data_IF_164075837750
#
_entry.id   IF_164075837750
#
_cell.length_a   1.000
_cell.length_b   1.000
_cell.length_c   1.000
_cell.angle_alpha   90.00
_cell.angle_beta   90.00
_cell.angle_gamma   90.00
#
_symmetry.space_group_name_H-M   'P 1'
#
loop_
_entity.id
_entity.type
_entity.pdbx_description
1 polymer ?
#
# COMPACT_ATOMS: atom_id res chain seq x y z
N UNK A 1 34.98 -24.22 28.87
CA UNK A 1 33.47 -23.98 28.36
C UNK A 1 34.00 -22.74 27.69
N UNK A 2 34.01 -22.51 26.61
CA UNK A 2 34.49 -20.93 25.89
C UNK A 2 33.96 -21.45 24.59
N UNK A 3 32.68 -21.86 23.89
CA UNK A 3 32.19 -22.06 22.58
C UNK A 3 31.30 -22.16 22.68
N UNK A 4 29.81 -21.74 23.56
CA UNK A 4 28.59 -21.49 23.25
C UNK A 4 28.38 -19.81 22.80
N UNK A 5 29.07 -18.88 22.96
CA UNK A 5 28.64 -17.82 23.03
C UNK A 5 28.94 -17.05 21.53
N UNK A 6 29.67 -17.99 20.90
CA UNK A 6 30.20 -17.59 19.45
C UNK A 6 28.98 -17.18 18.21
N UNK A 7 27.61 -17.92 18.54
CA UNK A 7 27.10 -18.12 17.40
C UNK A 7 25.25 -17.72 17.86
N UNK A 8 25.38 -16.70 18.36
CA UNK A 8 23.67 -16.33 18.62
C UNK A 8 23.93 -14.87 17.89
N UNK A 9 22.46 -15.63 17.07
CA UNK A 9 21.75 -14.60 16.27
C UNK A 9 21.23 -13.37 17.09
N UNK A 10 21.89 -12.44 16.71
CA UNK A 10 21.33 -11.08 17.26
C UNK A 10 20.88 -9.90 16.13
N UNK A 11 19.58 -9.32 16.78
CA UNK A 11 19.09 -8.73 15.70
C UNK A 11 19.92 -7.43 15.56
N UNK A 12 20.13 -7.10 14.25
CA UNK A 12 21.17 -5.83 14.16
C UNK A 12 20.66 -4.71 13.80
N UNK A 13 19.23 -4.65 14.23
CA UNK A 13 18.40 -3.06 14.71
C UNK A 13 18.10 -3.31 15.84
N UNK A 14 18.88 -3.14 16.86
CA UNK A 14 18.16 -3.56 18.11
C UNK A 14 17.39 -1.99 18.46
N UNK A 15 17.29 -0.91 18.05
CA UNK A 15 16.74 0.56 18.32
C UNK A 15 15.86 0.54 16.76
N UNK A 16 14.47 0.43 16.95
CA UNK A 16 13.76 0.67 15.83
C UNK A 16 12.82 1.89 16.49
N UNK A 17 12.05 2.60 15.21
CA UNK A 17 11.43 3.50 15.27
C UNK A 17 10.29 2.76 15.21
N UNK A 18 8.85 3.30 16.15
CA UNK A 18 7.61 2.80 15.79
C UNK A 18 6.54 4.05 15.09
N UNK A 19 6.17 3.02 13.57
CA UNK A 19 5.50 4.12 12.53
C UNK A 19 4.22 3.31 13.45
N UNK A 20 3.66 2.18 13.79
CA UNK A 20 2.21 1.65 14.36
C UNK A 20 2.78 0.66 15.11
N UNK A 21 1.98 0.58 16.50
CA UNK A 21 1.74 -0.51 17.31
C UNK A 21 0.55 -0.93 17.62
N UNK A 22 -0.21 -2.42 17.66
CA UNK A 22 -1.14 -2.66 17.78
C UNK A 22 -1.83 -2.86 19.03
N UNK A 23 -2.90 -1.45 19.21
CA UNK A 23 -3.41 -1.47 20.80
C UNK A 23 -4.46 -3.11 21.42
N UNK A 24 -4.26 -4.02 20.91
CA UNK A 24 -4.31 -5.14 20.87
C UNK A 24 -3.85 -6.39 20.53
N UNK A 25 -2.35 -6.80 20.26
CA UNK A 25 -1.97 -7.62 19.34
C UNK A 25 -2.35 -9.01 19.39
N UNK A 26 -3.30 -9.29 20.58
CA UNK A 26 -4.08 -10.49 20.10
C UNK A 26 -4.70 -10.82 19.13
N UNK A 27 -5.50 -9.38 18.67
CA UNK A 27 -7.02 -9.14 18.10
C UNK A 27 -6.96 -8.47 17.19
N UNK A 28 -5.51 -7.54 17.12
CA UNK A 28 -5.21 -6.69 16.07
C UNK A 28 -4.00 -6.80 15.26
N UNK A 29 -3.95 -6.85 14.34
CA UNK A 29 -2.60 -8.02 13.86
C UNK A 29 -2.36 -6.58 12.61
N UNK A 30 -1.23 -6.03 12.32
CA UNK A 30 -0.50 -5.08 11.65
C UNK A 30 0.27 -6.21 9.98
N UNK A 31 -0.01 -5.53 9.31
CA UNK A 31 0.41 -6.30 8.04
C UNK A 31 1.18 -5.39 6.81
N UNK A 32 1.53 -5.66 5.73
CA UNK A 32 2.08 -5.33 4.34
C UNK A 32 2.48 -3.73 4.25
N UNK A 33 3.53 -3.46 5.31
CA UNK A 33 3.74 -2.13 4.99
C UNK A 33 4.59 -1.83 3.63
N UNK A 34 4.55 -0.42 3.07
CA UNK A 34 4.63 0.24 2.05
C UNK A 34 5.76 1.26 2.23
N UNK A 35 6.51 1.93 1.66
CA UNK A 35 7.00 3.30 1.88
C UNK A 35 7.30 3.67 0.87
N UNK A 36 7.56 5.44 0.93
CA UNK A 36 7.97 5.95 -0.10
C UNK A 36 9.18 7.39 0.17
N UNK A 37 10.25 7.41 -0.11
CA UNK A 37 10.32 9.34 0.18
C UNK A 37 10.29 10.30 -1.16
N UNK A 38 9.44 10.95 -0.94
CA UNK A 38 9.33 11.95 -1.43
C UNK A 38 10.32 12.97 -1.75
N UNK A 39 10.35 14.17 -2.95
CA UNK A 39 11.40 14.92 -3.44
C UNK A 39 11.86 15.88 -2.00
N UNK A 40 10.63 16.30 -1.43
CA UNK A 40 11.21 17.31 -0.13
C UNK A 40 11.56 16.47 0.81
N UNK A 41 11.79 15.55 1.33
CA UNK A 41 12.38 14.39 2.16
C UNK A 41 11.45 13.87 2.68
N UNK A 42 10.33 14.42 2.85
CA UNK A 42 8.89 13.73 3.33
C UNK A 42 9.34 11.91 3.27
N UNK A 43 9.05 11.51 4.09
CA UNK A 43 8.65 10.08 4.13
C UNK A 43 7.09 9.90 4.38
N UNK A 44 6.35 9.15 3.57
CA UNK A 44 5.14 8.51 3.63
C UNK A 44 4.80 6.30 3.60
N UNK A 45 4.20 6.29 4.72
CA UNK A 45 4.62 5.01 4.75
C UNK A 45 2.68 4.27 5.19
N UNK A 46 2.46 3.04 4.29
CA UNK A 46 1.43 2.62 4.75
C UNK A 46 1.66 1.39 5.33
N UNK A 47 0.23 0.91 6.03
CA UNK A 47 0.52 -0.75 6.41
C UNK A 47 -1.34 -0.65 6.48
N UNK A 48 -1.44 -2.14 6.71
CA UNK A 48 -3.36 -2.59 6.61
C UNK A 48 -3.37 -3.07 8.25
N UNK A 49 -4.75 -2.98 8.31
CA UNK A 49 -4.85 -3.89 9.89
C UNK A 49 -6.34 -5.31 8.98
N UNK A 50 -5.95 -6.41 10.13
CA UNK A 50 -6.76 -7.43 10.52
C UNK A 50 -6.98 -7.95 11.86
N UNK A 51 -8.00 -8.86 11.91
CA UNK A 51 -8.07 -9.50 12.87
C UNK A 51 -9.41 -9.13 13.52
N UNK A 52 -9.70 -10.35 14.65
CA UNK A 52 -11.19 -10.21 15.21
C UNK A 52 -11.45 -8.70 15.91
N UNK A 53 -10.77 -8.22 16.48
CA UNK A 53 -10.49 -7.27 17.28
C UNK A 53 -10.41 -5.79 16.74
N UNK A 54 -10.81 -5.49 15.17
CA UNK A 54 -10.78 -4.56 13.92
C UNK A 54 -12.29 -3.74 14.12
N UNK A 55 -12.93 -4.37 14.51
CA UNK A 55 -14.80 -3.57 14.54
C UNK A 55 -14.83 -2.89 15.55
N UNK A 56 -13.72 -2.46 16.73
CA UNK A 56 -13.66 -1.83 17.54
C UNK A 56 -12.62 -0.50 16.59
N UNK A 57 -11.85 -0.38 15.80
CA UNK A 57 -11.64 0.73 15.40
C UNK A 57 -12.29 1.76 14.82
N UNK A 58 -12.00 3.01 14.64
CA UNK A 58 -12.57 3.74 13.84
C UNK A 58 -12.00 3.63 12.32
N UNK A 59 -12.48 4.23 11.59
CA UNK A 59 -11.87 3.80 9.61
C UNK A 59 -12.90 2.83 9.10
N UNK A 60 -12.75 2.98 7.71
CA UNK A 60 -13.29 1.91 6.72
C UNK A 60 -12.74 0.96 6.28
N UNK A 61 -13.42 0.03 6.74
CA UNK A 61 -13.55 -1.42 6.44
C UNK A 61 -13.98 -1.91 5.40
N UNK A 62 -13.23 -2.99 5.10
CA UNK A 62 -13.77 -3.97 3.78
C UNK A 62 -13.50 -5.23 3.67
N UNK A 63 -14.50 -6.22 3.71
CA UNK A 63 -14.84 -7.55 3.55
C UNK A 63 -13.51 -8.11 1.93
N UNK A 64 -12.64 -8.62 2.56
CA UNK A 64 -11.33 -8.98 1.62
C UNK A 64 -11.66 -10.71 1.58
N UNK A 65 -10.17 -10.71 2.05
CA UNK A 65 -9.75 -12.42 1.92
C UNK A 65 -10.04 -13.09 3.34
N UNK A 66 -10.54 -13.93 2.82
CA UNK A 66 -11.03 -14.94 3.77
C UNK A 66 -12.64 -14.32 4.39
N UNK A 67 -13.13 -13.82 4.20
CA UNK A 67 -14.30 -13.02 4.81
C UNK A 67 -13.88 -11.88 5.53
N UNK A 68 -12.65 -11.55 5.98
CA UNK A 68 -12.20 -10.86 7.16
C UNK A 68 -12.50 -9.46 6.94
N UNK A 69 -12.34 -8.53 7.63
CA UNK A 69 -12.36 -7.26 7.86
C UNK A 69 -10.90 -6.43 7.58
N UNK A 70 -10.57 -5.72 6.35
CA UNK A 70 -9.28 -4.91 6.47
C UNK A 70 -9.54 -3.49 5.95
N UNK A 71 -8.56 -3.12 6.52
CA UNK A 71 -8.50 -1.43 6.45
C UNK A 71 -7.25 -0.64 6.65
N UNK A 72 -6.74 0.28 5.57
CA UNK A 72 -5.08 0.33 5.42
C UNK A 72 -5.06 2.00 6.28
N UNK A 73 -3.96 1.98 6.69
CA UNK A 73 -3.23 2.99 6.93
C UNK A 73 -2.16 4.13 6.50
N UNK A 74 -2.23 5.90 6.18
CA UNK A 74 -1.21 6.06 5.89
C UNK A 74 -0.84 6.69 7.10
N UNK A 75 0.65 6.80 7.14
CA UNK A 75 1.53 7.77 8.29
C UNK A 75 2.71 8.47 7.10
N UNK A 76 3.10 9.87 7.94
CA UNK A 76 3.99 10.61 7.24
C UNK A 76 4.96 11.38 8.46
N UNK A 77 6.36 11.08 7.88
CA UNK A 77 7.16 11.79 8.64
C UNK A 77 7.86 13.24 8.28
N UNK A 78 8.51 14.03 8.62
CA UNK A 78 9.06 15.15 8.00
C UNK A 78 10.51 15.22 8.84
N UNK A 79 10.70 14.16 9.63
CA UNK A 79 11.96 14.36 10.62
C UNK A 79 13.13 13.13 10.31
N UNK A 80 13.16 12.43 9.06
CA UNK A 80 13.85 11.82 8.85
C UNK A 80 13.64 9.92 9.24
N UNK A 81 12.14 9.90 9.72
CA UNK A 81 11.70 8.87 10.05
C UNK A 81 11.56 8.61 11.42
N UNK A 82 11.62 9.78 12.27
CA UNK A 82 12.20 9.89 13.78
C UNK A 82 10.78 9.96 14.66
N UNK A 83 9.87 10.16 13.77
CA UNK A 83 8.24 10.78 14.43
C UNK A 83 7.43 10.38 12.85
N UNK A 84 6.17 9.46 13.62
CA UNK A 84 5.14 9.24 12.39
C UNK A 84 3.75 10.00 12.74
N UNK A 85 3.05 10.22 11.93
CA UNK A 85 1.89 10.98 11.99
C UNK A 85 0.66 10.40 10.76
N UNK A 86 -0.13 9.79 11.43
CA UNK A 86 -1.48 9.53 10.95
C UNK A 86 -2.11 10.45 10.36
N UNK A 87 -2.49 10.22 9.10
CA UNK A 87 -2.93 11.04 8.20
C UNK A 87 -4.36 10.39 7.85
N UNK A 88 -4.44 9.09 7.73
CA UNK A 88 -5.92 8.59 7.16
C UNK A 88 -5.82 7.53 7.12
N UNK A 89 -7.02 6.84 6.98
CA UNK A 89 -7.53 5.23 6.79
C UNK A 89 -8.42 5.12 5.43
N UNK A 90 -8.01 3.95 4.79
CA UNK A 90 -8.58 3.27 3.54
C UNK A 90 -8.89 2.25 3.91
N UNK A 91 -9.93 2.02 2.85
CA UNK A 91 -11.22 0.30 2.52
C UNK A 91 -10.36 -0.69 1.90
N UNK A 92 -8.93 -0.62 1.64
CA UNK A 92 -8.40 -1.44 1.12
C UNK A 92 -6.79 -2.19 1.83
N UNK A 93 -6.26 -3.33 1.30
CA UNK A 93 -5.01 -3.63 1.92
C UNK A 93 -4.25 -3.98 0.72
N UNK A 94 -2.83 -4.53 0.97
CA UNK A 94 -1.48 -4.43 0.54
C UNK A 94 -0.66 -2.87 -0.15
N UNK A 95 -1.47 -2.07 0.03
CA UNK A 95 -1.06 -1.04 -0.49
C UNK A 95 0.09 -0.26 -0.44
N UNK A 96 0.63 -0.02 -1.46
CA UNK A 96 1.73 0.65 -1.81
C UNK A 96 1.76 2.18 -1.51
N UNK A 97 2.29 3.43 -1.09
CA UNK A 97 2.71 4.79 -1.88
C UNK A 97 3.60 5.02 -2.81
N UNK A 98 3.55 5.40 -3.72
CA UNK A 98 4.24 6.50 -4.84
C UNK A 98 4.21 6.98 -5.35
N UNK A 99 4.77 7.63 -5.80
CA UNK A 99 5.02 8.88 -6.77
C UNK A 99 4.56 8.68 -8.29
N UNK A 100 3.29 9.54 -8.99
CA UNK A 100 3.53 9.54 -10.43
C UNK A 100 3.42 11.28 -10.69
N UNK A 101 4.25 11.77 -11.54
CA UNK A 101 4.48 13.74 -11.34
C UNK A 101 4.63 14.20 -9.88
N UNK A 102 3.87 14.62 -10.04
CA UNK A 102 4.06 15.74 -8.58
C UNK A 102 2.84 15.29 -7.84
N UNK A 103 2.57 14.70 -7.81
CA UNK A 103 0.97 13.54 -6.66
C UNK A 103 1.84 12.21 -6.57
N UNK A 104 1.39 12.40 -5.05
CA UNK A 104 1.34 11.08 -4.24
C UNK A 104 -0.12 10.10 -4.36
N UNK A 105 0.65 8.88 -4.54
CA UNK A 105 -0.67 7.55 -5.15
C UNK A 105 -0.84 6.56 -3.86
N UNK A 106 -1.51 5.85 -3.41
CA UNK A 106 -1.62 5.12 -2.79
C UNK A 106 -2.07 3.93 -3.55
N UNK A 107 -1.74 2.96 -3.79
CA UNK A 107 -2.57 1.95 -4.85
C UNK A 107 -2.82 0.44 -3.56
N UNK A 108 -3.33 -0.48 -3.83
CA UNK A 108 -4.05 -1.56 -3.19
C UNK A 108 -5.16 -2.46 -4.10
N UNK A 109 -5.50 -3.38 -2.83
CA UNK A 109 -6.90 -3.86 -3.41
C UNK A 109 -7.81 -4.21 -2.37
N UNK A 110 -9.32 -4.43 -2.71
CA UNK A 110 -10.19 -5.08 -1.90
C UNK A 110 -10.92 -5.97 -3.25
N UNK A 111 -10.39 -7.71 -3.37
CA UNK A 111 -10.80 -7.96 -4.26
C UNK A 111 -10.06 -7.06 -5.76
N UNK A 112 -10.62 -5.90 -5.89
CA UNK A 112 -10.63 -5.02 -7.08
C UNK A 112 -9.64 -4.00 -6.41
N UNK A 113 -8.91 -3.61 -7.84
CA UNK A 113 -7.88 -2.68 -8.13
C UNK A 113 -8.27 -1.01 -7.28
N UNK A 114 -7.90 -0.81 -6.39
CA UNK A 114 -8.24 0.28 -5.94
C UNK A 114 -6.77 1.54 -5.67
N UNK A 115 -7.47 2.50 -5.90
CA UNK A 115 -6.57 3.88 -5.62
C UNK A 115 -6.52 5.12 -4.88
N UNK A 116 -6.18 5.75 -4.55
CA UNK A 116 -6.27 7.18 -3.77
C UNK A 116 -5.28 8.07 -3.84
N UNK A 117 -5.28 9.26 -4.06
CA UNK A 117 -4.24 10.08 -4.50
C UNK A 117 -4.62 11.57 -3.35
N UNK A 118 -2.97 11.82 -3.26
CA UNK A 118 -3.14 13.06 -2.53
C UNK A 118 -2.30 13.93 -3.50
N UNK A 119 -2.33 15.51 -3.58
CA UNK A 119 -1.34 16.77 -4.27
C UNK A 119 -1.36 17.38 -3.09
N UNK A 120 -0.74 17.05 -2.02
CA UNK A 120 -0.46 17.85 -1.16
C UNK A 120 0.71 17.06 0.04
N UNK A 121 1.52 16.33 -0.66
CA UNK A 121 2.23 15.34 0.03
C UNK A 121 1.73 14.78 0.98
N UNK A 122 0.57 14.16 0.92
CA UNK A 122 0.11 13.03 2.20
C UNK A 122 -0.64 13.78 2.67
N UNK A 123 -1.14 15.07 3.09
CA UNK A 123 -1.81 15.49 4.03
C UNK A 123 -3.28 15.39 3.89
N UNK A 124 -3.61 15.30 2.81
CA UNK A 124 -5.13 15.48 2.22
C UNK A 124 -5.55 14.59 1.03
N UNK A 125 -6.40 13.34 1.15
CA UNK A 125 -6.63 12.27 0.53
C UNK A 125 -7.72 12.83 -0.68
N UNK A 126 -8.11 11.89 -1.82
CA UNK A 126 -9.43 11.90 -2.05
C UNK A 126 -9.66 11.10 -1.67
N UNK A 127 -10.92 10.25 -2.37
CA UNK A 127 -12.25 9.33 -1.72
C UNK A 127 -11.15 8.30 -2.84
N UNK A 128 -11.40 7.31 -1.88
CA UNK A 128 -10.99 5.98 -2.68
C UNK A 128 -11.69 5.60 -4.01
N UNK A 129 -11.10 5.29 -5.23
CA UNK A 129 -11.52 5.25 -6.87
C UNK A 129 -11.16 3.66 -6.54
N UNK A 130 -11.75 2.86 -7.30
CA UNK A 130 -12.08 1.40 -7.71
C UNK A 130 -11.68 1.48 -10.00
N UNK A 131 -10.61 0.89 -10.17
CA UNK A 131 -9.82 0.70 -11.13
C UNK A 131 -9.92 -0.40 -12.18
N UNK A 132 -11.02 -1.17 -11.52
CA UNK A 132 -11.50 -2.79 -12.41
C UNK A 132 -12.92 -3.05 -11.75
N UNK A 133 -13.35 -3.45 -13.00
CA UNK A 133 -15.15 -4.01 -12.86
C UNK A 133 -15.00 -5.39 -12.45
N UNK A 134 -14.37 -6.62 -12.57
CA UNK A 134 -14.54 -8.21 -12.90
C UNK A 134 -13.60 -8.84 -12.08
N UNK A 135 -11.92 -8.41 -12.63
CA UNK A 135 -11.09 -8.64 -12.15
C UNK A 135 -10.37 -9.20 -10.80
N UNK A 136 -10.33 -10.12 -10.22
CA UNK A 136 -10.16 -9.99 -8.29
C UNK A 136 -8.37 -10.45 -8.63
N UNK A 137 -7.63 -8.88 -7.98
CA UNK A 137 -6.20 -9.09 -7.58
C UNK A 137 -5.91 -9.26 -6.10
N UNK A 138 -4.31 -9.55 -6.28
CA UNK A 138 -4.21 -10.21 -5.30
C UNK A 138 -2.01 -9.20 -5.48
N UNK A 139 -1.71 -8.57 -4.28
CA UNK A 139 -0.30 -8.58 -4.31
C UNK A 139 0.17 -7.81 -2.89
N UNK A 140 1.22 -8.49 -2.42
CA UNK A 140 1.44 -7.84 -1.32
C UNK A 140 2.23 -6.20 -1.34
N UNK A 141 2.30 -5.33 -1.19
CA UNK A 141 3.18 -4.12 -1.13
C UNK A 141 4.76 -4.78 -2.22
N UNK A 142 5.03 -4.34 -2.95
CA UNK A 142 6.18 -4.21 -3.75
C UNK A 142 6.77 -3.11 -4.64
N UNK A 143 7.92 -2.75 -4.70
CA UNK A 143 8.45 -1.56 -5.12
C UNK A 143 8.25 -1.47 -6.85
N UNK A 144 8.18 -0.16 -7.15
CA UNK A 144 7.63 0.53 -8.18
C UNK A 144 8.85 0.60 -9.13
N UNK A 145 8.61 0.95 -10.64
CA UNK A 145 9.60 1.30 -11.24
C UNK A 145 9.58 2.30 -12.03
N UNK A 146 10.57 3.73 -11.91
CA UNK A 146 10.54 4.28 -12.72
C UNK A 146 11.58 4.29 -14.19
N UNK A 147 10.55 4.29 -15.45
CA UNK A 147 11.31 4.32 -16.84
C UNK A 147 10.72 5.46 -18.06
N UNK A 148 11.19 5.78 -18.48
CA UNK A 148 10.61 6.75 -20.00
C UNK A 148 9.00 7.44 -19.59
N UNK A 149 9.64 8.22 -17.88
CA UNK A 149 8.15 9.24 -17.93
C UNK A 149 7.12 8.23 -17.30
N UNK A 150 7.41 7.25 -17.12
CA UNK A 150 6.11 5.95 -16.78
C UNK A 150 6.56 5.49 -15.11
N UNK A 151 5.03 4.90 -14.59
CA UNK A 151 5.42 4.26 -13.34
C UNK A 151 5.00 2.64 -13.94
N UNK A 152 5.93 1.61 -13.32
CA UNK A 152 5.67 0.30 -13.69
C UNK A 152 6.05 -0.33 -12.37
N UNK A 153 4.44 -0.87 -12.00
CA UNK A 153 4.01 -1.62 -11.26
C UNK A 153 3.71 -2.90 -11.76
N UNK A 154 3.60 -4.19 -10.69
CA UNK A 154 2.98 -5.55 -11.24
C UNK A 154 2.36 -5.75 -9.71
N UNK A 155 0.58 -6.44 -10.30
CA UNK A 155 -0.25 -6.63 -9.63
C UNK A 155 -0.75 -8.12 -10.13
N UNK A 156 -0.42 -9.49 -9.29
CA UNK A 156 -1.31 -10.41 -9.46
C UNK A 156 -3.05 -10.79 -9.68
N UNK A 157 -3.30 -10.61 -10.96
CA UNK A 157 -4.50 -11.33 -11.05
C UNK A 157 -5.23 -12.41 -10.69
N UNK A 158 -5.84 -12.99 -9.96
CA UNK A 158 -6.79 -14.10 -9.69
C UNK A 158 -7.51 -14.49 -10.86
N UNK A 159 -6.86 -15.35 -11.94
CA UNK A 159 -7.75 -16.60 -12.53
C UNK A 159 -8.19 -17.71 -12.29
N UNK A 160 -8.45 -18.62 -11.02
CA UNK A 160 -8.67 -20.02 -11.01
C UNK A 160 -8.89 -19.37 -9.51
N UNK A 161 -9.66 -20.39 -8.60
CA UNK A 161 -9.76 -20.57 -7.20
C UNK A 161 -8.85 -21.82 -7.06
N UNK A 162 -8.20 -21.25 -5.80
CA UNK A 162 -6.76 -22.13 -5.26
C UNK A 162 -7.27 -22.37 -3.56
N UNK A 163 -6.93 -23.72 -3.21
CA UNK A 163 -6.77 -23.44 -1.73
C UNK A 163 -5.11 -23.17 -1.00
N UNK A 164 -5.23 -21.89 -0.98
CA UNK A 164 -3.92 -21.78 -0.66
C UNK A 164 -3.80 -20.09 -0.37
N UNK A 165 -2.81 -19.32 -0.10
CA UNK A 165 -1.97 -18.02 -0.77
C UNK A 165 -1.93 -17.87 -2.40
N UNK A 166 -2.50 -17.12 -3.08
CA UNK A 166 -2.47 -17.28 -4.85
C UNK A 166 -1.27 -16.31 -4.87
N UNK A 167 -0.34 -17.38 -4.87
CA UNK A 167 1.25 -16.77 -5.68
C UNK A 167 1.53 -17.15 -6.87
N UNK A 168 0.48 -18.47 -7.42
CA UNK A 168 0.77 -18.70 -8.73
C UNK A 168 -0.51 -18.24 -9.90
N UNK A 169 -0.81 -16.97 -9.64
CA UNK A 169 -1.61 -16.73 -11.05
C UNK A 169 -0.92 -15.41 -11.31
N UNK A 170 -1.12 -15.40 -12.56
CA UNK A 170 -0.43 -14.52 -13.83
C UNK A 170 -0.20 -13.23 -13.02
N UNK A 171 1.03 -12.93 -13.03
CA UNK A 171 1.35 -11.40 -12.95
C UNK A 171 1.08 -10.91 -14.18
N UNK A 172 0.40 -9.45 -14.01
CA UNK A 172 0.19 -8.68 -15.01
C UNK A 172 0.87 -7.39 -14.94
N UNK A 173 1.52 -6.71 -15.94
CA UNK A 173 2.15 -5.21 -15.63
C UNK A 173 1.45 -4.60 -15.96
N UNK A 174 1.22 -3.16 -14.72
CA UNK A 174 0.63 -2.36 -15.26
C UNK A 174 2.00 -0.87 -15.49
N UNK A 175 1.20 0.23 -16.50
CA UNK A 175 2.10 0.94 -16.93
C UNK A 175 1.43 2.05 -17.13
N UNK A 176 1.68 3.18 -15.99
CA UNK A 176 0.88 4.67 -15.37
C UNK A 176 2.04 5.84 -16.47
N UNK A 177 1.31 6.28 -17.62
CA UNK A 177 2.02 7.41 -18.10
C UNK A 177 1.67 8.99 -17.49
N UNK A 178 3.23 8.97 -16.48
CA UNK A 178 3.66 10.54 -16.35
C UNK A 178 2.60 11.72 -17.55
N UNK A 179 1.35 11.98 -17.12
CA UNK A 179 1.21 13.18 -18.13
C UNK A 179 1.38 14.51 -17.47
N UNK A 180 1.89 15.80 -17.77
CA UNK A 180 1.60 16.63 -17.17
C UNK A 180 0.16 17.33 -18.05
N UNK A 181 -0.94 17.18 -17.77
CA UNK A 181 -2.14 17.49 -18.39
C UNK A 181 -3.11 18.36 -16.95
N UNK A 182 -3.56 19.65 -17.30
CA UNK A 182 -4.25 20.28 -16.62
C UNK A 182 -5.65 19.49 -16.63
N UNK A 183 -6.14 19.69 -15.13
CA UNK A 183 -7.84 18.75 -15.24
C UNK A 183 -8.36 19.69 -15.93
N UNK A 184 -9.30 18.64 -16.59
CA UNK A 184 -10.53 19.28 -17.29
C UNK A 184 -11.38 20.08 -16.58
N UNK A 185 -12.44 20.73 -16.92
CA UNK A 185 -13.45 21.40 -16.11
C UNK A 185 -14.17 20.93 -15.02
N UNK A 186 -14.37 18.76 -14.92
CA UNK A 186 -15.31 18.05 -14.41
C UNK A 186 -13.88 16.91 -13.56
N UNK A 187 -13.24 17.82 -13.04
CA UNK A 187 -12.27 17.01 -12.28
C UNK A 187 -12.00 15.37 -12.37
N UNK A 188 -11.93 14.92 -13.44
CA UNK A 188 -11.85 13.49 -14.14
C UNK A 188 -10.05 13.44 -14.69
N UNK A 189 -9.50 12.73 -13.39
CA UNK A 189 -8.20 12.16 -14.46
C UNK A 189 -8.44 11.07 -15.31
N UNK A 190 -7.27 11.06 -16.58
CA UNK A 190 -7.50 10.55 -17.42
C UNK A 190 -6.02 9.56 -16.91
N UNK A 191 -6.40 8.53 -16.32
CA UNK A 191 -5.59 7.59 -15.62
C UNK A 191 -5.98 6.32 -16.78
N UNK A 192 -4.87 6.40 -17.71
CA UNK A 192 -4.77 5.03 -18.56
C UNK A 192 -3.96 4.09 -18.11
N UNK A 193 -4.79 3.29 -17.41
CA UNK A 193 -4.21 1.69 -16.99
C UNK A 193 -3.84 1.26 -18.42
N UNK A 194 -2.98 0.62 -18.99
CA UNK A 194 -2.82 -0.11 -19.87
C UNK A 194 -2.24 -1.41 -19.43
N UNK A 195 -2.82 -2.51 -19.12
CA UNK A 195 -2.83 -3.63 -18.75
C UNK A 195 -1.74 -4.61 -19.78
N UNK A 196 -0.79 -4.77 -20.22
CA UNK A 196 0.16 -4.90 -21.48
C UNK A 196 0.15 -6.50 -20.88
N UNK A 197 -0.33 -7.28 -21.93
CA UNK A 197 0.36 -9.06 -22.00
C UNK A 197 1.66 -9.36 -22.72
N UNK A 198 2.39 -10.52 -21.93
CA UNK A 198 3.80 -10.48 -22.68
C UNK A 198 3.96 -11.56 -22.72
#
# INVERSE_FOLDING_TARGET
MAGAEQFRVRPLANDFVRVYESPDPNNIYTYSPGIVALPSGRLVATLDLSGSGIGNLPGPKQIIEHGQEWFGKVFVSDDQGRTWTHKTDFPFMHARPFLAGQSLYVIGHCNYLCIMRSDDEGETWNKTAILTESETWHQAPSNVHYANGNVYLVMERITAAMNGWPCSVMANRFDARQSERRPDAKGKLDFRLRAGFS
#
